data_IF_098917564522
#
_entry.id   IF_098917564522
#
_cell.length_a   1.000
_cell.length_b   1.000
_cell.length_c   1.000
_cell.angle_alpha   90.00
_cell.angle_beta   90.00
_cell.angle_gamma   90.00
#
_symmetry.space_group_name_H-M   'P 1'
#
loop_
_entity.id
_entity.type
_entity.pdbx_description
1 polymer ?
#
# COMPACT_ATOMS: atom_id res chain seq x y z
N UNK A 1 -15.51 -8.29 -12.20
CA UNK A 1 -14.12 -8.11 -12.99
C UNK A 1 -13.01 -7.93 -11.22
N UNK A 2 -11.80 -8.88 -12.09
CA UNK A 2 -10.82 -8.91 -10.74
C UNK A 2 -9.60 -7.93 -10.94
N UNK A 3 -9.44 -7.42 -10.01
CA UNK A 3 -8.59 -6.23 -9.88
C UNK A 3 -7.28 -6.67 -10.63
N UNK A 4 -6.32 -5.59 -11.87
CA UNK A 4 -5.26 -6.16 -12.70
C UNK A 4 -4.42 -5.60 -12.16
N UNK A 5 -3.16 -6.41 -11.53
CA UNK A 5 -1.59 -5.75 -11.20
C UNK A 5 -1.73 -4.69 -12.18
N UNK A 6 -1.42 -3.50 -11.24
CA UNK A 6 -0.71 -2.25 -12.39
C UNK A 6 0.90 -2.61 -11.40
N UNK A 7 1.87 -2.78 -12.94
CA UNK A 7 2.83 -2.90 -12.18
C UNK A 7 3.91 -2.00 -13.39
N UNK A 8 5.82 -2.01 -12.98
CA UNK A 8 5.98 -1.35 -13.75
C UNK A 8 6.97 -2.36 -14.61
N UNK A 9 7.51 -2.10 -15.59
CA UNK A 9 8.23 -3.38 -16.62
C UNK A 9 9.36 -2.39 -17.69
N UNK A 10 10.61 -2.37 -16.77
CA UNK A 10 11.31 -1.49 -18.42
C UNK A 10 10.39 -0.41 -18.53
N UNK A 11 10.77 0.25 -17.20
CA UNK A 11 10.39 2.03 -17.34
C UNK A 11 8.74 2.12 -17.62
N UNK A 12 8.25 1.29 -17.87
CA UNK A 12 6.96 1.27 -18.43
C UNK A 12 5.60 1.04 -17.62
N UNK A 13 4.53 1.45 -17.81
CA UNK A 13 3.53 1.09 -16.88
C UNK A 13 2.59 -0.60 -17.76
N UNK A 14 2.79 -1.69 -17.24
CA UNK A 14 2.08 -2.82 -17.82
C UNK A 14 1.12 -3.06 -16.33
N UNK A 15 0.04 -3.69 -17.07
CA UNK A 15 -1.56 -4.21 -16.07
C UNK A 15 -1.47 -5.64 -16.42
N UNK A 16 -0.84 -6.00 -15.49
CA UNK A 16 -0.96 -8.03 -15.56
C UNK A 16 -2.66 -8.40 -15.09
N UNK A 17 -3.06 -9.23 -15.75
CA UNK A 17 -4.22 -10.07 -15.52
C UNK A 17 -2.96 -11.58 -14.68
N UNK A 18 -3.98 -12.04 -13.30
CA UNK A 18 -3.16 -13.06 -12.86
C UNK A 18 -4.42 -13.52 -12.91
N UNK A 19 -3.93 -15.14 -13.09
CA UNK A 19 -4.69 -16.78 -12.55
C UNK A 19 -4.36 -16.74 -11.32
N UNK A 20 -4.91 -17.17 -10.19
CA UNK A 20 -4.73 -17.10 -9.34
C UNK A 20 -5.62 -18.66 -8.82
N UNK A 21 -5.45 -19.32 -7.77
CA UNK A 21 -5.84 -20.77 -6.85
C UNK A 21 -6.84 -19.78 -5.94
N UNK A 22 -6.75 -18.83 -5.34
CA UNK A 22 -7.66 -17.80 -4.60
C UNK A 22 -8.22 -16.69 -4.80
N UNK A 23 -9.03 -15.87 -4.26
CA UNK A 23 -9.49 -14.74 -4.60
C UNK A 23 -9.95 -14.06 -3.83
N UNK A 24 -9.85 -13.34 -3.01
CA UNK A 24 -10.33 -12.49 -1.59
C UNK A 24 -9.98 -11.05 -1.85
N UNK A 25 -11.08 -10.20 -1.19
CA UNK A 25 -11.58 -9.14 -1.13
C UNK A 25 -11.08 -8.13 0.18
N UNK A 26 -9.88 -8.83 1.06
CA UNK A 26 -9.35 -8.26 1.91
C UNK A 26 -8.12 -8.65 2.10
N UNK A 27 -7.43 -7.34 2.68
CA UNK A 27 -5.80 -7.88 2.30
C UNK A 27 -5.30 -8.00 3.33
N UNK A 28 -5.80 -8.07 5.01
CA UNK A 28 -5.14 -8.90 5.43
C UNK A 28 -5.39 -11.01 5.43
N UNK A 29 -6.60 -11.16 4.59
CA UNK A 29 -6.73 -12.59 4.30
C UNK A 29 -5.49 -12.37 3.29
N UNK A 30 -5.31 -11.82 2.01
CA UNK A 30 -4.17 -11.78 1.57
C UNK A 30 -2.31 -12.12 2.03
N UNK A 31 -2.39 -11.25 2.55
CA UNK A 31 -1.34 -11.56 4.08
C UNK A 31 -1.44 -13.13 4.56
N UNK A 32 -2.00 -13.33 4.93
CA UNK A 32 -2.38 -14.86 5.74
C UNK A 32 -2.22 -15.89 4.29
N UNK A 33 -2.90 -15.89 3.57
CA UNK A 33 -2.33 -16.68 2.69
C UNK A 33 -0.59 -16.82 1.74
N UNK A 34 -0.23 -15.45 1.79
CA UNK A 34 0.83 -15.59 1.37
C UNK A 34 1.92 -16.13 2.73
N UNK A 35 1.88 -16.18 3.98
CA UNK A 35 2.53 -16.77 4.58
C UNK A 35 2.12 -18.12 4.58
N UNK A 36 0.74 -18.40 4.74
CA UNK A 36 0.72 -19.84 4.34
C UNK A 36 1.57 -20.64 3.12
N UNK A 37 1.92 -19.74 2.40
CA UNK A 37 2.62 -20.73 1.10
C UNK A 37 1.81 -20.53 0.32
N UNK A 38 0.41 -20.04 0.17
CA UNK A 38 -0.58 -20.54 -1.09
C UNK A 38 -0.02 -19.74 -2.64
N UNK A 39 1.26 -18.92 -2.27
CA UNK A 39 0.90 -18.00 -3.28
C UNK A 39 1.99 -16.66 -3.30
N UNK A 40 1.40 -15.48 -4.04
CA UNK A 40 2.02 -14.07 -4.35
C UNK A 40 1.24 -13.22 -3.85
N UNK A 41 1.16 -12.37 -3.50
CA UNK A 41 0.33 -11.28 -2.75
C UNK A 41 0.63 -9.54 -3.44
N UNK A 42 -0.75 -9.51 -4.07
CA UNK A 42 -0.30 -8.28 -4.50
C UNK A 42 -1.21 -7.14 -3.64
N UNK A 43 -0.78 -6.32 -3.07
CA UNK A 43 -0.77 -5.63 -1.34
C UNK A 43 -0.03 -4.47 -1.40
N UNK A 44 -0.76 -2.93 -0.47
CA UNK A 44 0.33 -1.97 -0.13
C UNK A 44 1.24 -2.60 0.74
N UNK A 45 2.28 -2.33 0.52
CA UNK A 45 3.62 -2.67 1.70
C UNK A 45 3.63 -2.29 3.09
N UNK A 46 3.21 -1.04 3.54
CA UNK A 46 3.19 -1.02 4.91
C UNK A 46 1.93 -2.19 5.61
N UNK A 47 1.36 -3.29 4.94
CA UNK A 47 0.40 -3.99 5.64
C UNK A 47 1.38 -5.10 6.24
N UNK A 48 2.30 -5.54 4.74
CA UNK A 48 3.28 -6.34 5.10
C UNK A 48 4.70 -6.28 5.72
N UNK A 49 4.76 -4.60 5.75
CA UNK A 49 6.25 -4.86 6.89
C UNK A 49 6.84 -5.30 7.88
N UNK A 50 5.80 -5.73 8.48
CA UNK A 50 5.67 -6.07 9.71
C UNK A 50 6.80 -7.99 9.08
N UNK A 51 6.24 -8.81 8.59
CA UNK A 51 6.45 -9.89 8.16
C UNK A 51 7.79 -9.39 7.19
N UNK A 52 7.71 -8.83 6.12
CA UNK A 52 9.00 -8.33 5.23
C UNK A 52 10.36 -8.37 6.19
N UNK A 53 9.83 -7.58 7.49
CA UNK A 53 11.17 -7.08 7.99
C UNK A 53 11.44 -8.67 9.66
N UNK A 54 10.46 -9.46 9.21
CA UNK A 54 10.95 -10.44 9.85
C UNK A 54 11.17 -11.63 9.22
N UNK A 55 11.39 -11.31 8.16
CA UNK A 55 11.90 -12.57 7.20
C UNK A 55 10.84 -13.69 6.64
N UNK A 56 9.27 -13.33 6.96
CA UNK A 56 8.53 -14.33 7.00
C UNK A 56 8.02 -14.32 5.62
N UNK A 57 7.71 -13.08 5.24
CA UNK A 57 7.27 -12.59 3.60
C UNK A 57 9.34 -12.34 2.71
N UNK A 58 8.42 -12.16 1.69
CA UNK A 58 9.52 -11.30 0.72
C UNK A 58 8.89 -10.81 -0.46
N UNK A 59 9.39 -9.45 -1.10
CA UNK A 59 9.31 -8.72 -2.09
C UNK A 59 9.62 -9.48 -3.28
N UNK A 60 8.81 -9.58 -4.27
CA UNK A 60 9.16 -9.72 -5.51
C UNK A 60 8.99 -9.45 -6.25
N UNK A 61 10.01 -8.92 -7.12
CA UNK A 61 9.81 -7.89 -8.71
C UNK A 61 9.97 -6.97 -7.66
N UNK A 62 10.86 -6.33 -6.64
CA UNK A 62 11.06 -4.98 -6.06
C UNK A 62 11.10 -3.78 -7.52
N UNK A 63 11.18 -3.58 -8.47
CA UNK A 63 11.82 -2.36 -9.44
C UNK A 63 10.16 -2.44 -10.27
N UNK A 64 9.16 -3.35 -10.06
CA UNK A 64 8.49 -3.16 -10.57
C UNK A 64 7.24 -2.69 -9.82
N UNK A 65 7.45 -2.15 -8.41
CA UNK A 65 6.50 -1.88 -7.00
C UNK A 65 6.25 -0.39 -7.87
N UNK A 66 5.06 -0.05 -7.75
CA UNK A 66 4.12 0.85 -8.05
C UNK A 66 4.93 2.48 -6.62
N UNK A 67 4.88 3.48 -6.46
CA UNK A 67 4.93 4.49 -5.77
C UNK A 67 3.26 5.43 -6.00
N UNK A 68 2.80 4.70 -4.77
CA UNK A 68 1.30 5.51 -4.95
C UNK A 68 1.17 6.96 -3.98
N UNK A 69 0.84 7.96 -3.90
CA UNK A 69 0.93 9.22 -3.43
C UNK A 69 0.25 8.86 -1.76
N UNK A 70 -0.10 8.26 -1.35
CA UNK A 70 -0.31 7.42 -0.32
C UNK A 70 -2.07 7.64 0.22
N UNK A 71 -2.30 7.66 1.18
CA UNK A 71 -3.71 7.99 1.62
C UNK A 71 -4.15 9.55 1.66
N UNK A 72 -5.25 9.52 1.34
CA UNK A 72 -6.18 10.75 1.51
C UNK A 72 -7.15 10.50 2.10
N UNK A 73 -7.55 12.03 3.22
CA UNK A 73 -8.70 12.07 3.77
C UNK A 73 -9.93 13.03 3.10
N UNK A 74 -10.86 12.40 3.05
CA UNK A 74 -12.08 12.57 1.99
C UNK A 74 -13.35 13.03 2.60
N UNK A 75 -13.74 14.47 2.50
CA UNK A 75 -14.79 14.94 3.12
C UNK A 75 -15.36 16.09 2.55
N UNK A 76 -16.44 16.23 2.61
CA UNK A 76 -17.35 17.30 2.02
C UNK A 76 -17.00 18.43 2.80
N UNK A 77 -16.57 19.81 1.59
CA UNK A 77 -16.29 21.28 1.99
C UNK A 77 -17.00 21.65 3.34
N UNK A 78 -18.31 21.54 3.14
CA UNK A 78 -18.87 22.48 4.34
C UNK A 78 -18.89 21.63 5.62
N UNK A 79 -18.63 20.44 5.43
CA UNK A 79 -17.52 19.51 7.11
C UNK A 79 -17.06 20.00 7.46
N UNK A 80 -15.25 20.74 6.68
CA UNK A 80 -14.37 21.14 7.14
C UNK A 80 -14.15 22.42 7.89
N UNK A 81 -15.75 23.08 8.55
CA UNK A 81 -15.74 23.94 9.57
C UNK A 81 -16.08 23.21 10.86
N UNK A 82 -16.70 21.98 10.65
CA UNK A 82 -16.81 21.11 11.94
C UNK A 82 -15.62 20.87 12.67
N UNK A 83 -16.03 21.35 14.40
CA UNK A 83 -14.86 21.71 15.44
C UNK A 83 -13.81 20.28 15.61
N UNK A 84 -15.33 19.05 15.38
CA UNK A 84 -14.94 17.78 15.80
C UNK A 84 -13.92 17.05 14.22
N UNK A 85 -14.41 17.37 13.58
CA UNK A 85 -13.64 16.97 11.91
C UNK A 85 -12.44 17.36 11.98
N UNK A 86 -12.09 18.95 12.07
CA UNK A 86 -10.81 19.43 12.42
C UNK A 86 -10.15 18.73 13.21
N UNK A 87 -10.63 18.76 14.73
CA UNK A 87 -9.44 18.25 15.39
C UNK A 87 -8.96 16.51 14.85
N UNK A 88 -9.74 15.86 14.10
CA UNK A 88 -9.58 14.61 13.84
C UNK A 88 -8.52 14.81 12.55
N UNK A 89 -8.60 15.58 11.48
CA UNK A 89 -8.02 15.66 10.20
C UNK A 89 -6.56 16.61 10.65
N UNK A 90 -6.01 17.38 12.41
CA UNK A 90 -5.50 18.20 12.60
C UNK A 90 -4.16 16.60 13.14
N UNK A 91 -4.78 16.06 14.01
CA UNK A 91 -4.50 14.63 14.37
C UNK A 91 -3.90 13.50 13.48
N UNK A 92 -4.78 13.48 12.83
CA UNK A 92 -4.46 12.28 11.54
C UNK A 92 -3.97 12.76 10.72
N UNK A 93 -3.24 14.12 10.32
CA UNK A 93 -2.10 14.97 9.42
C UNK A 93 -0.41 14.95 10.17
N UNK A 94 -0.92 15.08 11.96
CA UNK A 94 0.28 14.86 12.58
C UNK A 94 0.76 13.32 13.04
N UNK A 95 -0.17 12.41 12.80
CA UNK A 95 0.30 11.11 13.18
C UNK A 95 0.98 10.65 11.46
N UNK A 96 0.44 11.22 10.37
CA UNK A 96 0.79 10.83 9.04
C UNK A 96 2.10 10.95 9.23
N UNK A 97 2.14 12.04 9.12
CA UNK A 97 3.46 12.88 8.96
C UNK A 97 4.91 12.71 9.73
N UNK A 98 4.50 11.65 10.46
CA UNK A 98 5.24 11.01 11.59
C UNK A 98 5.82 10.02 11.27
N UNK A 99 4.70 8.70 10.16
CA UNK A 99 4.92 7.61 10.00
C UNK A 99 5.75 7.84 8.23
N UNK A 100 5.69 9.02 7.70
CA UNK A 100 6.29 9.18 6.71
C UNK A 100 7.97 9.11 6.71
N UNK A 101 7.87 10.04 7.87
CA UNK A 101 9.56 10.03 8.30
C UNK A 101 10.34 8.87 8.38
N UNK A 102 10.05 7.52 8.98
CA UNK A 102 10.10 6.41 9.38
C UNK A 102 10.75 5.58 7.75
N UNK A 103 9.91 5.62 6.62
CA UNK A 103 10.12 5.16 5.39
C UNK A 103 10.91 5.67 4.44
N UNK A 104 12.37 5.84 4.95
CA UNK A 104 13.72 6.50 4.55
C UNK A 104 13.69 7.26 2.90
N UNK A 105 13.83 7.66 2.89
CA UNK A 105 14.51 9.00 1.55
C UNK A 105 15.40 7.75 1.12
N UNK A 106 15.53 7.07 -0.07
CA UNK A 106 16.21 7.72 -1.78
C UNK A 106 15.64 7.81 -2.54
N UNK A 107 15.32 9.05 -2.75
CA UNK A 107 15.09 10.00 -4.29
C UNK A 107 16.95 10.17 -4.45
N UNK A 108 17.32 9.04 -5.37
CA UNK A 108 18.52 9.52 -5.69
C UNK A 108 18.11 9.99 -7.41
N UNK A 109 17.91 11.56 -7.56
CA UNK A 109 17.70 11.91 -8.81
C UNK A 109 19.36 12.22 -8.70
N UNK A 110 19.27 12.50 -10.75
CA UNK A 110 20.38 12.40 -10.96
C UNK A 110 21.16 13.91 -10.97
#
# INVERSE_FOLDING_TARGET
ALYRWDLTWDGKDVVMETSGTAIVTDSLAAIDLALAGVGLAYMFEPLARADLAAGRLVQVLPQSAIEEPGLFLYFPRRAAMAPKLRAFIDTANEIGLTSLRTSGRKTQSQ
#
